data_IF_692307670089
#
_entry.id   IF_692307670089
#
_cell.length_a   1.000
_cell.length_b   1.000
_cell.length_c   1.000
_cell.angle_alpha   90.00
_cell.angle_beta   90.00
_cell.angle_gamma   90.00
#
_symmetry.space_group_name_H-M   'P 1'
#
loop_
_entity.id
_entity.type
_entity.pdbx_description
1 polymer ?
#
# COMPACT_ATOMS: atom_id res chain seq x y z
N UNK A 1 -50.08 22.45 -25.59
CA UNK A 1 -48.66 22.21 -25.55
C UNK A 1 -48.00 22.84 -24.84
N UNK A 2 -47.41 21.97 -23.77
CA UNK A 2 -45.73 21.60 -23.69
C UNK A 2 -45.16 23.00 -23.75
N UNK A 3 -44.28 22.83 -23.20
CA UNK A 3 -42.77 21.62 -22.74
C UNK A 3 -42.62 22.13 -21.39
N UNK A 4 -42.37 20.96 -20.43
CA UNK A 4 -41.52 21.23 -19.34
C UNK A 4 -40.32 21.00 -19.59
N UNK A 5 -39.35 22.16 -19.55
CA UNK A 5 -37.43 21.88 -19.68
C UNK A 5 -37.30 20.96 -18.06
N UNK A 6 -36.91 19.72 -18.17
CA UNK A 6 -36.71 19.17 -17.08
C UNK A 6 -34.76 19.67 -17.74
N UNK A 7 -34.36 20.04 -16.84
CA UNK A 7 -32.75 20.21 -16.28
C UNK A 7 -32.19 19.33 -15.65
N UNK A 8 -31.74 18.00 -16.43
CA UNK A 8 -31.10 16.99 -16.06
C UNK A 8 -29.69 18.08 -15.42
N UNK A 9 -29.09 17.67 -14.66
CA UNK A 9 -27.62 18.13 -13.59
C UNK A 9 -27.21 17.07 -13.91
N UNK A 10 -26.16 16.76 -15.42
CA UNK A 10 -25.27 15.43 -15.13
C UNK A 10 -24.67 15.33 -14.05
N UNK A 11 -25.11 13.82 -13.09
CA UNK A 11 -24.46 13.63 -12.30
C UNK A 11 -23.26 13.46 -11.91
N UNK A 12 -22.33 14.62 -11.45
CA UNK A 12 -21.09 14.40 -11.03
C UNK A 12 -21.15 14.36 -9.71
N UNK A 13 -21.17 12.62 -9.47
CA UNK A 13 -21.26 12.63 -7.71
C UNK A 13 -19.73 13.25 -7.21
N UNK A 14 -19.70 14.30 -6.66
CA UNK A 14 -18.69 15.19 -6.05
C UNK A 14 -18.03 13.45 -4.50
N UNK A 15 -17.22 13.64 -5.28
CA UNK A 15 -16.27 12.27 -4.45
C UNK A 15 -15.97 13.08 -3.18
N UNK A 16 -15.75 12.28 -2.31
CA UNK A 16 -15.38 13.26 -1.30
C UNK A 16 -13.52 12.56 -0.82
N UNK A 17 -13.17 13.59 -1.08
CA UNK A 17 -11.27 13.40 -0.78
C UNK A 17 -10.74 13.09 0.91
N UNK A 18 -10.23 11.63 0.99
CA UNK A 18 -9.32 11.69 1.98
C UNK A 18 -7.91 12.16 1.31
N UNK A 19 -7.24 12.60 2.72
CA UNK A 19 -5.85 12.98 2.35
C UNK A 19 -5.16 11.69 3.22
N UNK A 20 -4.18 10.80 2.51
CA UNK A 20 -3.65 10.09 3.25
C UNK A 20 -1.93 10.29 3.51
N UNK A 21 -1.71 10.26 4.67
CA UNK A 21 0.04 10.36 4.46
C UNK A 21 0.81 8.92 4.33
N UNK A 22 1.73 8.71 3.24
CA UNK A 22 1.72 7.54 3.20
C UNK A 22 3.91 7.45 3.14
N UNK A 23 4.21 6.77 3.82
CA UNK A 23 5.83 6.59 4.42
C UNK A 23 6.08 5.67 2.66
N UNK A 24 7.26 6.31 2.66
CA UNK A 24 8.32 6.11 1.18
C UNK A 24 7.07 5.48 -0.20
N UNK A 25 6.63 6.72 -0.75
CA UNK A 25 5.43 6.13 -1.78
C UNK A 25 6.30 5.84 -2.80
N UNK A 26 7.68 5.84 -3.03
CA UNK A 26 8.25 5.14 -4.07
C UNK A 26 8.32 3.54 -3.96
N UNK A 27 8.53 3.00 -2.21
CA UNK A 27 8.84 1.61 -2.22
C UNK A 27 7.52 0.70 -1.78
N UNK A 28 6.60 0.94 -2.28
CA UNK A 28 5.54 0.82 -2.44
C UNK A 28 5.13 -0.11 -3.55
N UNK A 29 4.83 -1.65 -3.66
CA UNK A 29 4.12 -2.71 -4.54
C UNK A 29 2.83 -2.85 -4.77
N UNK A 30 2.13 -3.69 -5.74
CA UNK A 30 0.44 -3.76 -5.77
C UNK A 30 0.73 -5.35 -6.58
N UNK A 31 -0.56 -6.33 -5.60
CA UNK A 31 -0.49 -7.39 -6.86
C UNK A 31 -1.93 -7.60 -6.24
N UNK A 32 -2.23 -8.91 -7.06
CA UNK A 32 -3.80 -9.17 -7.32
C UNK A 32 -4.11 -9.74 -5.70
N UNK A 33 -5.31 -9.37 -4.99
CA UNK A 33 -5.58 -10.35 -3.47
C UNK A 33 -5.47 -11.44 -3.69
N UNK A 34 -5.48 -12.55 -5.09
CA UNK A 34 -5.05 -13.85 -4.57
C UNK A 34 -3.79 -14.53 -4.40
N UNK A 35 -2.55 -13.82 -4.71
CA UNK A 35 -1.40 -13.63 -4.62
C UNK A 35 -0.99 -13.05 -3.08
N UNK A 36 -1.41 -12.32 -2.95
CA UNK A 36 -1.86 -11.75 -1.04
C UNK A 36 -2.01 -12.44 -0.47
N UNK A 37 -3.09 -13.43 -0.82
CA UNK A 37 -3.87 -14.49 -0.14
C UNK A 37 -2.57 -15.40 0.59
N UNK A 38 -1.88 -15.61 -0.14
CA UNK A 38 -0.81 -16.63 0.17
C UNK A 38 0.01 -16.21 1.73
N UNK A 39 0.42 -14.94 1.93
CA UNK A 39 0.64 -14.64 3.76
C UNK A 39 -0.36 -14.65 4.02
N UNK A 40 -1.45 -14.80 4.32
CA UNK A 40 -2.43 -14.66 5.08
C UNK A 40 -3.77 -16.04 5.04
N UNK A 41 -3.23 -17.28 5.28
CA UNK A 41 -4.20 -18.52 4.95
C UNK A 41 -5.29 -18.69 5.82
N UNK A 42 -4.89 -18.42 7.27
CA UNK A 42 -5.51 -18.73 8.24
C UNK A 42 -5.90 -17.29 8.83
N UNK A 43 -7.13 -17.06 9.82
CA UNK A 43 -7.34 -16.00 11.14
C UNK A 43 -6.12 -16.19 11.96
N UNK A 44 -5.90 -14.70 11.78
CA UNK A 44 -4.69 -14.21 12.50
C UNK A 44 -5.08 -14.44 13.98
N UNK A 45 -6.27 -13.61 14.86
CA UNK A 45 -7.12 -13.70 15.51
C UNK A 45 -6.41 -15.46 16.55
N UNK A 46 -7.62 -15.91 15.72
CA UNK A 46 -7.04 -17.47 16.07
C UNK A 46 -6.30 -18.33 16.17
N UNK A 47 -4.90 -17.87 14.96
CA UNK A 47 -3.18 -18.58 14.92
C UNK A 47 -2.86 -18.16 16.13
N UNK A 48 -2.80 -16.90 16.84
CA UNK A 48 -2.24 -16.14 17.91
C UNK A 48 -2.53 -16.53 19.52
N UNK A 49 -3.99 -16.92 19.75
CA UNK A 49 -5.02 -17.61 20.34
C UNK A 49 -5.44 -16.16 20.92
N UNK A 50 -5.42 -14.88 20.30
CA UNK A 50 -6.31 -13.54 20.66
C UNK A 50 -7.55 -13.06 20.69
N UNK A 51 -8.03 -12.53 21.19
CA UNK A 51 -9.07 -11.64 20.96
C UNK A 51 -9.17 -10.72 19.86
N UNK A 52 -9.34 -10.19 18.82
CA UNK A 52 -9.45 -8.97 17.80
C UNK A 52 -9.24 -7.89 18.72
N UNK A 53 -8.53 -7.38 18.25
CA UNK A 53 -7.80 -5.95 18.42
C UNK A 53 -8.82 -4.57 18.53
N UNK A 54 -9.80 -4.93 17.68
CA UNK A 54 -10.84 -4.02 17.80
C UNK A 54 -12.31 -4.91 18.29
N UNK A 55 -12.68 -4.53 19.18
CA UNK A 55 -14.08 -4.72 19.86
C UNK A 55 -15.41 -4.76 18.46
N UNK A 56 -15.05 -3.78 17.83
CA UNK A 56 -16.15 -3.19 16.92
C UNK A 56 -15.71 -3.61 15.43
N UNK A 57 -14.86 -5.36 15.39
CA UNK A 57 -14.01 -5.62 14.24
C UNK A 57 -15.16 -5.73 13.08
N UNK A 58 -16.18 -6.61 13.40
CA UNK A 58 -17.03 -7.44 12.81
C UNK A 58 -18.57 -5.91 12.26
N UNK A 59 -18.60 -5.07 12.83
CA UNK A 59 -19.24 -4.01 12.74
C UNK A 59 -18.48 -2.88 11.62
N UNK A 60 -17.15 -2.91 11.35
CA UNK A 60 -16.38 -1.79 10.57
C UNK A 60 -17.02 -2.42 8.95
N UNK A 61 -17.22 -1.69 8.31
CA UNK A 61 -17.10 -1.20 6.27
C UNK A 61 -15.98 -2.22 5.96
N UNK A 62 -15.39 -3.50 6.08
CA UNK A 62 -14.34 -4.13 5.23
C UNK A 62 -14.23 -3.73 3.62
N UNK A 63 -15.67 -3.53 3.47
CA UNK A 63 -15.27 -3.34 2.02
C UNK A 63 -15.12 -1.56 1.09
N UNK A 64 -15.63 -1.23 1.99
CA UNK A 64 -15.43 0.59 1.71
C UNK A 64 -14.37 0.91 2.54
N UNK A 65 -13.29 0.03 3.41
CA UNK A 65 -11.54 0.25 3.32
C UNK A 65 -10.95 -0.50 2.26
N UNK A 66 -11.48 -1.65 1.87
CA UNK A 66 -10.47 -1.89 0.92
C UNK A 66 -10.65 -1.25 -0.71
N UNK A 67 -11.83 -0.87 -0.85
CA UNK A 67 -11.99 0.18 -1.74
C UNK A 67 -10.74 1.11 -1.58
N UNK A 68 -10.97 2.12 -0.38
CA UNK A 68 -10.48 3.05 0.06
C UNK A 68 -8.82 2.85 -0.07
N UNK A 69 -8.34 1.74 0.37
CA UNK A 69 -7.02 1.74 -0.07
C UNK A 69 -6.61 1.62 -1.19
N UNK A 70 -7.27 0.58 -2.11
CA UNK A 70 -7.15 0.19 -3.03
C UNK A 70 -7.02 1.45 -4.42
N UNK A 71 -7.64 2.51 -3.69
CA UNK A 71 -8.07 3.99 -4.38
C UNK A 71 -6.54 4.97 -4.13
N UNK A 72 -6.09 5.05 -2.90
CA UNK A 72 -5.14 5.15 -2.61
C UNK A 72 -3.93 4.69 -2.93
N UNK A 73 -4.11 3.04 -3.50
CA UNK A 73 -3.01 2.43 -4.14
C UNK A 73 -3.07 3.20 -5.86
N UNK A 74 -4.21 3.45 -6.36
CA UNK A 74 -4.42 3.98 -7.59
C UNK A 74 -3.35 5.24 -7.62
N UNK A 75 -3.58 6.16 -7.00
CA UNK A 75 -2.86 7.45 -6.59
C UNK A 75 -1.75 7.06 -6.74
N UNK A 76 -1.42 6.77 -5.86
CA UNK A 76 0.54 6.04 -5.59
C UNK A 76 0.56 5.49 -6.93
N UNK A 77 -0.03 4.40 -7.99
CA UNK A 77 0.61 4.01 -9.10
C UNK A 77 0.62 5.17 -9.81
N UNK A 78 -0.05 6.48 -10.07
CA UNK A 78 -0.39 7.54 -11.07
C UNK A 78 0.53 8.05 -10.90
N UNK A 79 0.94 8.46 -9.72
CA UNK A 79 2.41 9.22 -9.74
C UNK A 79 1.77 10.73 -8.28
N UNK A 80 0.23 10.47 -8.65
CA UNK A 80 -0.04 11.13 -7.22
C UNK A 80 -0.02 11.40 -5.74
N UNK A 81 1.39 11.81 -5.40
CA UNK A 81 1.27 12.49 -4.36
C UNK A 81 2.09 13.87 -3.98
N UNK A 82 1.78 14.22 -3.14
CA UNK A 82 3.01 15.38 -2.64
C UNK A 82 3.80 15.50 -2.13
N UNK A 83 4.95 16.11 -1.38
CA UNK A 83 6.07 15.75 -0.39
C UNK A 83 5.70 17.28 0.02
N UNK A 84 5.91 17.46 1.24
CA UNK A 84 6.14 18.55 2.15
C UNK A 84 7.85 18.68 1.71
N UNK A 85 8.62 19.48 1.70
CA UNK A 85 9.74 19.89 1.04
C UNK A 85 10.55 19.81 2.94
N UNK A 86 10.24 20.54 4.23
CA UNK A 86 10.29 20.91 4.91
C UNK A 86 10.18 20.07 6.19
N UNK A 87 9.50 18.50 5.34
CA UNK A 87 9.18 17.45 6.52
C UNK A 87 10.31 16.52 5.80
N UNK A 88 10.92 16.52 7.06
CA UNK A 88 11.92 15.27 7.37
C UNK A 88 11.69 14.01 7.00
N UNK A 89 10.51 13.66 6.98
CA UNK A 89 9.64 12.27 7.60
C UNK A 89 9.18 12.00 6.43
N UNK A 90 10.11 10.46 5.45
CA UNK A 90 9.51 10.20 4.37
C UNK A 90 8.58 9.99 3.80
N UNK A 91 7.74 11.11 4.32
CA UNK A 91 6.12 10.67 3.71
C UNK A 91 5.86 11.63 3.08
N UNK A 92 4.95 11.37 1.59
CA UNK A 92 4.32 12.12 0.85
C UNK A 92 2.60 12.13 1.01
N UNK A 93 1.92 12.77 0.77
CA UNK A 93 0.75 12.96 0.92
C UNK A 93 -0.04 12.63 -0.27
N UNK A 94 -0.95 11.71 -0.14
CA UNK A 94 -1.84 11.03 -1.15
C UNK A 94 -2.97 11.55 -1.12
N UNK A 95 -3.87 12.62 -1.97
CA UNK A 95 -5.89 12.66 -2.21
C UNK A 95 -6.03 12.01 -2.95
N UNK A 96 -7.07 10.93 -2.30
CA UNK A 96 -8.15 9.72 -2.83
C UNK A 96 -9.36 10.21 -2.68
N UNK A 97 -9.73 10.05 -4.09
CA UNK A 97 -11.86 9.78 -3.83
C UNK A 97 -12.20 9.05 -3.19
N UNK A 98 -12.83 9.30 -2.02
CA UNK A 98 -13.57 8.10 -1.21
C UNK A 98 -15.31 8.04 -1.64
N UNK A 99 -15.59 6.63 -2.01
CA UNK A 99 -17.15 6.37 -2.07
C UNK A 99 -18.04 7.19 -1.31
N UNK A 100 -17.43 6.87 -0.21
CA UNK A 100 -18.74 7.21 1.11
C UNK A 100 -17.51 7.63 2.23
N UNK A 101 -18.30 8.45 3.58
CA UNK A 101 -17.87 8.98 4.50
C UNK A 101 -17.14 7.92 5.05
N UNK A 102 -16.11 7.97 5.84
CA UNK A 102 -15.37 6.89 6.54
C UNK A 102 -15.74 7.17 7.66
N UNK A 103 -15.61 6.22 8.77
CA UNK A 103 -16.15 6.54 10.58
C UNK A 103 -14.65 6.79 10.48
N UNK A 104 -14.52 7.40 12.05
CA UNK A 104 -12.68 7.53 12.73
C UNK A 104 -12.23 6.18 12.60
N UNK A 105 -12.62 5.55 12.94
CA UNK A 105 -11.83 4.06 13.50
C UNK A 105 -11.72 3.33 11.54
N UNK A 106 -12.63 3.81 10.64
CA UNK A 106 -12.37 3.12 9.06
C UNK A 106 -11.17 3.84 8.83
N UNK A 107 -10.93 5.12 9.32
CA UNK A 107 -10.28 6.71 8.62
C UNK A 107 -8.80 5.81 8.78
N UNK A 108 -8.92 5.57 10.64
CA UNK A 108 -7.76 5.19 11.63
C UNK A 108 -7.12 3.86 10.35
N UNK A 109 -7.53 2.87 10.43
CA UNK A 109 -7.35 1.61 9.58
C UNK A 109 -6.71 1.79 8.06
N UNK A 110 -7.78 2.54 7.31
CA UNK A 110 -6.51 2.91 6.15
C UNK A 110 -5.66 3.88 5.85
N UNK A 111 -5.74 5.07 7.10
CA UNK A 111 -3.86 5.46 7.21
C UNK A 111 -3.04 4.69 7.97
N UNK A 112 -3.60 4.18 8.44
CA UNK A 112 -1.97 2.76 8.89
C UNK A 112 -2.15 1.66 8.32
N UNK A 113 -2.34 1.52 7.07
CA UNK A 113 -2.19 0.85 6.24
C UNK A 113 -0.99 1.30 5.52
N UNK A 114 -0.77 2.30 5.50
CA UNK A 114 0.22 3.23 4.88
C UNK A 114 1.45 3.94 5.86
N UNK A 115 1.25 3.83 7.25
CA UNK A 115 2.15 4.58 8.14
C UNK A 115 3.16 3.81 8.27
N UNK A 116 4.45 4.24 8.70
CA UNK A 116 6.09 3.66 9.04
C UNK A 116 5.81 2.58 10.00
N UNK A 117 4.97 2.68 10.86
CA UNK A 117 4.69 1.51 12.26
C UNK A 117 3.63 0.75 11.92
N UNK A 118 2.80 0.57 11.16
CA UNK A 118 1.46 -0.27 10.61
C UNK A 118 1.20 -0.50 9.08
N UNK A 119 2.07 -0.28 8.44
CA UNK A 119 2.28 -0.55 6.80
C UNK A 119 1.71 -2.06 6.78
N UNK A 120 0.82 -2.17 6.00
CA UNK A 120 1.02 -3.54 5.35
C UNK A 120 2.29 -4.26 4.09
N UNK A 121 3.00 -4.58 4.96
CA UNK A 121 4.60 -4.62 4.51
C UNK A 121 4.96 -6.40 4.81
N UNK A 122 5.47 -6.73 3.52
CA UNK A 122 5.86 -7.69 2.84
C UNK A 122 6.80 -7.70 1.15
N UNK A 123 7.83 -7.99 1.22
CA UNK A 123 8.46 -8.39 0.10
C UNK A 123 7.89 -9.32 -0.83
N UNK A 124 7.65 -9.22 -2.21
CA UNK A 124 6.80 -10.07 -2.84
C UNK A 124 7.74 -11.75 -3.15
N UNK A 125 8.95 -12.17 -3.11
CA UNK A 125 9.93 -12.72 -3.08
C UNK A 125 9.76 -13.44 -0.84
N UNK A 126 9.53 -13.01 -0.52
CA UNK A 126 9.54 -13.40 0.86
C UNK A 126 8.01 -13.69 1.69
N UNK A 127 8.34 -14.88 2.56
CA UNK A 127 8.12 -15.32 3.81
C UNK A 127 8.39 -15.64 4.98
N UNK A 128 8.00 -15.10 6.45
CA UNK A 128 6.54 -14.47 6.11
C UNK A 128 6.09 -12.73 5.77
N UNK A 129 4.84 -12.75 6.43
CA UNK A 129 4.44 -11.26 6.04
C UNK A 129 5.21 -10.63 7.30
N UNK A 130 5.78 -9.30 7.19
CA UNK A 130 6.20 -8.55 8.21
C UNK A 130 5.13 -7.92 8.95
N UNK A 131 4.16 -7.42 8.78
CA UNK A 131 2.87 -6.46 9.13
C UNK A 131 1.33 -6.81 8.67
N UNK A 132 0.71 -6.27 9.45
CA UNK A 132 -0.39 -6.14 8.65
C UNK A 132 -1.84 -7.24 8.63
N UNK A 133 -0.91 -8.70 9.03
CA UNK A 133 -2.13 -9.55 8.50
C UNK A 133 -3.30 -9.37 8.69
N UNK A 134 -4.09 -8.44 9.90
CA UNK A 134 -5.05 -8.83 10.36
C UNK A 134 -5.97 -7.86 9.54
N UNK A 135 -4.90 -6.90 8.77
CA UNK A 135 -5.70 -5.32 8.12
C UNK A 135 -6.24 -6.28 6.70
N UNK A 136 -4.91 -7.31 6.37
CA UNK A 136 -5.43 -8.49 4.92
C UNK A 136 -6.30 -9.10 5.32
N UNK A 137 -6.42 -9.72 6.48
CA UNK A 137 -7.66 -11.31 6.28
C UNK A 137 -9.19 -10.13 6.56
N UNK A 138 -9.08 -9.37 6.56
CA UNK A 138 -10.46 -8.47 6.89
C UNK A 138 -10.55 -7.98 5.77
N UNK A 139 -9.53 -7.62 4.49
CA UNK A 139 -9.44 -6.61 3.86
C UNK A 139 -9.71 -7.47 2.00
N UNK A 140 -9.14 -8.80 1.79
CA UNK A 140 -8.67 -9.21 0.57
C UNK A 140 -9.96 -9.60 0.08
N UNK A 141 -10.99 -10.50 0.98
CA UNK A 141 -11.96 -11.14 0.08
C UNK A 141 -13.08 -9.65 -0.64
N UNK A 142 -12.49 -8.34 -0.11
CA UNK A 142 -13.62 -7.28 -0.60
C UNK A 142 -12.79 -6.53 -2.08
N UNK A 143 -10.86 -6.73 -2.04
CA UNK A 143 -10.58 -6.12 -3.30
C UNK A 143 -11.25 -6.01 -4.28
N UNK A 144 -12.00 -7.37 -4.70
CA UNK A 144 -12.19 -8.19 -6.49
C UNK A 144 -10.96 -7.93 -7.22
N UNK A 145 -10.80 -7.57 -7.79
CA UNK A 145 -10.00 -7.27 -9.11
C UNK A 145 -9.33 -6.13 -9.45
N UNK A 146 -9.23 -5.37 -7.81
CA UNK A 146 -8.15 -4.11 -7.80
C UNK A 146 -7.12 -5.11 -7.15
N UNK A 147 -6.34 -4.00 -7.23
CA UNK A 147 -4.51 -4.49 -6.80
C UNK A 147 -4.36 -4.18 -5.10
N UNK A 148 -4.18 -4.84 -4.53
CA UNK A 148 -3.90 -4.82 -3.04
C UNK A 148 -2.13 -3.65 -2.99
N UNK A 149 -2.29 -2.86 -2.36
CA UNK A 149 -1.48 -2.03 -2.37
C UNK A 149 0.04 -2.53 -0.70
N UNK A 150 1.07 -2.64 -0.83
CA UNK A 150 1.69 -3.05 -0.04
C UNK A 150 3.06 -2.40 0.16
N UNK A 151 4.53 -2.45 1.17
CA UNK A 151 4.91 -1.75 1.46
C UNK A 151 5.89 -3.15 1.30
N UNK A 152 7.31 -2.41 0.97
CA UNK A 152 8.36 -2.99 1.14
C UNK A 152 8.89 -3.06 2.25
N UNK A 153 9.27 -4.27 2.90
CA UNK A 153 10.71 -4.43 3.83
C UNK A 153 11.65 -3.85 3.62
N UNK A 154 12.69 -4.54 2.72
CA UNK A 154 13.51 -4.45 2.24
C UNK A 154 13.95 -3.09 2.45
N UNK A 155 13.16 -2.27 1.14
CA UNK A 155 13.63 -1.05 0.77
C UNK A 155 13.55 0.05 1.89
N UNK A 156 13.15 -0.35 2.66
CA UNK A 156 12.85 0.48 3.91
C UNK A 156 14.34 0.86 4.63
N UNK A 157 15.19 -0.22 4.47
CA UNK A 157 16.65 -0.25 4.62
C UNK A 157 17.69 0.27 3.87
N UNK A 158 17.09 0.62 2.50
CA UNK A 158 18.20 1.49 1.96
C UNK A 158 18.08 3.17 1.77
N UNK A 159 18.30 3.44 3.06
CA UNK A 159 18.50 4.72 3.32
C UNK A 159 20.02 4.69 3.99
N UNK A 160 20.48 6.15 3.80
CA UNK A 160 21.88 6.53 4.27
C UNK A 160 22.16 6.31 5.58
N UNK A 161 21.15 6.30 6.36
CA UNK A 161 21.50 5.83 8.34
C UNK A 161 21.41 4.22 8.47
N UNK A 162 20.83 3.39 7.51
CA UNK A 162 20.81 2.24 7.86
C UNK A 162 21.92 1.32 7.03
N UNK A 163 22.28 1.80 5.91
CA UNK A 163 23.23 1.28 4.89
C UNK A 163 24.80 1.55 5.79
N UNK A 164 24.62 2.75 6.71
CA UNK A 164 25.95 2.67 7.64
C UNK A 164 26.12 1.78 8.46
N UNK A 165 25.57 0.86 8.91
CA UNK A 165 24.72 -0.09 10.05
C UNK A 165 25.64 -1.18 8.79
N UNK A 166 24.59 -2.00 7.76
CA UNK A 166 24.97 -2.73 7.00
C UNK A 166 26.60 -2.93 6.42
N UNK A 167 27.30 -1.84 6.37
CA UNK A 167 28.12 -1.81 5.74
C UNK A 167 28.84 -2.02 4.28
N UNK A 168 30.06 -1.70 3.74
CA UNK A 168 30.31 -1.52 2.29
C UNK A 168 29.63 -2.51 1.35
N UNK A 169 28.96 -3.96 1.73
CA UNK A 169 28.48 -5.16 1.19
C UNK A 169 27.07 -4.86 1.17
N UNK A 170 26.55 -3.86 1.48
CA UNK A 170 24.66 -3.76 1.36
C UNK A 170 24.02 -3.87 0.28
N UNK A 171 24.86 -3.35 -0.79
CA UNK A 171 24.13 -3.45 -2.53
C UNK A 171 24.00 -5.13 -2.73
N UNK A 172 24.83 -5.84 -2.25
CA UNK A 172 25.11 -7.71 -2.34
C UNK A 172 22.98 -7.79 -2.00
N UNK A 173 22.60 -7.44 -1.09
CA UNK A 173 21.54 -7.86 -0.43
C UNK A 173 20.27 -7.89 -1.34
N UNK A 174 20.12 -6.43 -1.95
CA UNK A 174 19.49 -6.45 -3.21
C UNK A 174 19.50 -6.67 -4.29
N UNK A 175 21.13 -7.20 -4.63
CA UNK A 175 21.21 -7.75 -6.37
C UNK A 175 20.17 -9.27 -5.71
N UNK A 176 20.27 -10.16 -5.14
CA UNK A 176 19.96 -10.89 -4.58
C UNK A 176 17.95 -10.86 -4.65
N UNK A 177 17.59 -9.77 -4.17
CA UNK A 177 16.40 -9.15 -4.19
C UNK A 177 15.46 -8.53 -6.06
N UNK A 178 16.62 -8.61 -6.95
CA UNK A 178 16.43 -7.94 -8.23
C UNK A 178 15.90 -9.69 -8.69
N UNK A 179 17.16 -10.48 -8.70
CA UNK A 179 17.25 -11.94 -9.21
C UNK A 179 15.60 -12.65 -8.68
N UNK A 180 15.37 -12.42 -7.46
CA UNK A 180 13.98 -13.06 -6.80
C UNK A 180 13.11 -12.51 -7.05
N UNK A 181 13.08 -10.97 -7.50
CA UNK A 181 11.65 -10.39 -8.05
C UNK A 181 11.49 -10.43 -9.40
N UNK A 182 12.57 -11.19 -9.81
CA UNK A 182 12.19 -11.28 -11.98
C UNK A 182 11.89 -12.78 -11.77
N UNK A 183 11.72 -13.24 -10.68
CA UNK A 183 11.35 -15.05 -10.60
C UNK A 183 10.19 -15.05 -10.28
N UNK A 184 9.11 -14.19 -9.69
CA UNK A 184 8.07 -13.95 -9.77
C UNK A 184 6.72 -14.05 -10.99
N UNK A 185 6.82 -14.93 -11.72
CA UNK A 185 5.49 -14.90 -12.91
C UNK A 185 4.28 -13.61 -12.46
N UNK A 186 3.91 -13.45 -11.77
CA UNK A 186 2.72 -13.20 -11.22
C UNK A 186 3.13 -11.11 -10.98
N UNK A 187 4.18 -10.74 -11.20
CA UNK A 187 4.59 -9.69 -10.83
C UNK A 187 4.25 -8.59 -11.92
N UNK A 188 3.72 -7.45 -11.72
CA UNK A 188 3.88 -7.31 -13.37
C UNK A 188 3.75 -5.88 -13.30
N UNK A 189 5.01 -5.92 -13.98
CA UNK A 189 5.77 -4.68 -14.64
C UNK A 189 5.37 -3.91 -15.04
N UNK A 190 4.37 -3.86 -15.81
CA UNK A 190 3.53 -2.88 -16.20
C UNK A 190 2.42 -1.95 -16.00
N UNK A 191 2.39 -2.29 -14.89
CA UNK A 191 2.34 -1.53 -13.41
C UNK A 191 3.05 -0.59 -13.20
N UNK A 192 2.35 0.67 -12.79
CA UNK A 192 3.82 2.09 -12.65
C UNK A 192 4.08 2.13 -11.56
N UNK A 193 3.58 0.97 -10.48
CA UNK A 193 3.62 1.46 -8.91
C UNK A 193 4.45 0.54 -8.93
N UNK A 194 4.49 -0.67 -9.22
CA UNK A 194 5.68 -1.87 -9.55
C UNK A 194 7.18 -1.96 -10.04
N UNK A 195 6.75 -0.95 -11.38
CA UNK A 195 7.72 -0.72 -12.32
C UNK A 195 8.86 0.16 -11.01
N UNK A 196 8.33 1.27 -10.77
CA UNK A 196 8.74 2.04 -9.94
C UNK A 196 9.65 0.81 -8.61
N UNK A 197 8.87 0.57 -7.94
CA UNK A 197 9.42 -0.50 -7.05
C UNK A 197 10.79 -1.31 -7.25
N UNK A 198 10.60 -2.11 -8.42
CA UNK A 198 11.95 -2.68 -9.35
C UNK A 198 13.22 -1.84 -9.48
N UNK A 199 12.43 -0.78 -9.92
CA UNK A 199 13.52 0.19 -9.95
C UNK A 199 14.64 0.94 -8.89
N UNK A 200 13.67 1.47 -7.88
CA UNK A 200 14.59 1.29 -6.66
C UNK A 200 15.24 0.33 -5.95
N UNK A 201 14.62 -0.81 -6.10
CA UNK A 201 15.52 -2.19 -5.67
C UNK A 201 16.41 -2.45 -6.65
N UNK A 202 16.61 -2.31 -7.97
CA UNK A 202 17.73 -1.85 -8.96
C UNK A 202 18.77 -0.90 -8.49
N UNK A 203 18.50 0.10 -8.15
CA UNK A 203 19.05 1.39 -7.55
C UNK A 203 19.89 0.66 -5.89
N UNK A 204 19.19 -0.06 -5.50
CA UNK A 204 19.45 -0.20 -4.06
C UNK A 204 20.95 -1.13 -4.67
N UNK A 205 20.63 -2.43 -5.52
CA UNK A 205 21.72 -3.18 -6.40
C UNK A 205 23.12 -2.98 -6.40
N UNK A 206 22.85 -1.24 -7.13
CA UNK A 206 24.15 -0.29 -7.82
C UNK A 206 24.77 0.44 -6.44
N UNK A 207 24.02 0.16 -5.27
CA UNK A 207 24.86 1.07 -4.41
C UNK A 207 24.07 2.38 -4.08
N UNK A 208 22.77 2.95 -5.04
CA UNK A 208 22.59 4.31 -4.78
C UNK A 208 21.78 4.35 -3.84
N UNK A 209 21.12 5.19 -3.25
CA UNK A 209 20.08 5.49 -2.12
C UNK A 209 19.04 6.02 -3.02
N UNK A 210 17.52 4.38 -3.36
CA UNK A 210 16.61 5.21 -3.66
C UNK A 210 15.53 5.86 -3.18
N UNK A 211 15.48 7.09 -3.98
CA UNK A 211 14.59 8.04 -3.74
C UNK A 211 13.19 7.78 -3.03
N UNK A 212 13.11 7.52 -1.29
CA UNK A 212 11.96 7.15 -1.00
C UNK A 212 10.50 7.57 -1.21
N UNK A 213 10.80 9.34 -1.98
CA UNK A 213 9.70 10.44 -2.09
C UNK A 213 9.60 10.52 -3.72
#
# INVERSE_FOLDING_TARGET
MAVMEDSRIDGCEVLMELSVPVWMPAFWWRGAAQHVREWVLEDPDQQDHREPRWSDTSEQRWRLIASTVALVGDELAAGRWTIDEDDDTYYGMVAAPVPEPLTETERHIVTSWFSAGEAVCVDPWFEPITNGRHRLWNTLTHFGDRLVPVASDALGYATPTNTEVLGEAWPELYRAHVDDLAAIEWFDLHDPMNSRFAHAIDQAARGEHPAPR
#
